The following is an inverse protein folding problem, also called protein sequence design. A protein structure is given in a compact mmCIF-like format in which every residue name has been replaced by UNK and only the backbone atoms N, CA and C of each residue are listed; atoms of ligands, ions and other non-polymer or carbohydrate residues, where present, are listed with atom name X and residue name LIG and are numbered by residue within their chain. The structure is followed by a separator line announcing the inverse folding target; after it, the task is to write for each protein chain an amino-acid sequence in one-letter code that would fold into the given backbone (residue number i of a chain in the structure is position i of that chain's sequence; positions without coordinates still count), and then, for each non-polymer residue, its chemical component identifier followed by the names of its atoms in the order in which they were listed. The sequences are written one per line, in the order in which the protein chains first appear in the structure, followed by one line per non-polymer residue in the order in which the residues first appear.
data_IF_153128591888
#
_entry.id   IF_153128591888
#
_cell.length_a   1.000
_cell.length_b   1.000
_cell.length_c   1.000
_cell.angle_alpha   90.00
_cell.angle_beta   90.00
_cell.angle_gamma   90.00
#
_symmetry.space_group_name_H-M   'P 1'
#
loop_
_entity.id
_entity.type
_entity.pdbx_description
1 polymer ?
#
# COMPACT_ATOMS: atom_id res chain seq x y z
N UNK A 1 12.47 -3.67 14.56
CA UNK A 1 11.11 -3.64 14.67
C UNK A 1 9.96 -3.09 13.86
N UNK A 2 9.41 -3.80 12.84
CA UNK A 2 8.13 -2.90 11.99
C UNK A 2 7.22 -3.37 12.80
N UNK A 3 5.88 -2.46 13.15
CA UNK A 3 4.61 -2.60 13.81
C UNK A 3 3.30 -2.70 13.27
N UNK A 4 3.68 -3.54 11.90
CA UNK A 4 2.73 -3.58 10.74
C UNK A 4 2.05 -5.26 11.19
N UNK A 5 0.86 -5.23 12.41
CA UNK A 5 0.05 -5.95 13.06
C UNK A 5 -1.20 -6.24 12.48
N UNK A 6 -1.71 -7.36 11.90
CA UNK A 6 -2.98 -7.59 11.67
C UNK A 6 -3.72 -6.26 12.11
N UNK A 7 -5.01 -5.76 11.55
CA UNK A 7 -6.16 -4.82 11.67
C UNK A 7 -6.76 -5.89 13.14
N UNK A 8 -6.90 -4.48 14.31
CA UNK A 8 -7.42 -5.11 15.21
C UNK A 8 -9.30 -5.72 15.28
N UNK A 9 -9.63 -4.45 14.18
CA UNK A 9 -10.84 -4.13 13.85
C UNK A 9 -11.36 -4.86 12.84
N UNK A 10 -12.61 -5.49 12.68
CA UNK A 10 -13.52 -6.31 10.96
C UNK A 10 -13.50 -5.41 10.14
N UNK A 11 -13.56 -6.38 9.40
CA UNK A 11 -13.55 -5.68 7.88
C UNK A 11 -14.61 -4.51 7.55
N UNK A 12 -15.32 -4.39 8.26
CA UNK A 12 -16.85 -3.50 8.42
C UNK A 12 -16.71 -2.63 9.27
N UNK A 13 -15.79 -2.44 9.87
CA UNK A 13 -15.65 -1.41 10.59
C UNK A 13 -15.13 -0.35 10.36
N UNK A 14 -15.48 1.29 10.99
CA UNK A 14 -15.49 2.50 10.43
C UNK A 14 -14.31 2.48 10.93
N UNK A 15 -13.43 2.23 12.55
CA UNK A 15 -12.12 2.06 13.02
C UNK A 15 -11.13 1.42 12.29
N UNK A 16 -11.43 0.75 11.76
CA UNK A 16 -10.33 0.08 10.86
C UNK A 16 -9.22 0.91 9.25
N UNK A 17 -10.10 1.71 9.51
CA UNK A 17 -9.57 2.87 7.95
C UNK A 17 -8.61 3.78 9.14
N UNK A 18 -9.09 4.40 10.02
CA UNK A 18 -8.72 5.27 10.96
C UNK A 18 -7.21 4.30 11.27
N UNK A 19 -6.88 2.82 12.27
CA UNK A 19 -5.92 2.10 12.66
C UNK A 19 -4.85 2.29 11.69
N UNK A 20 -5.46 1.72 10.24
CA UNK A 20 -4.52 0.99 9.07
C UNK A 20 -3.45 2.41 9.12
N UNK A 21 -4.39 3.97 9.15
CA UNK A 21 -3.94 4.53 8.60
C UNK A 21 -2.58 5.47 9.61
N UNK A 22 -2.67 5.38 11.05
CA UNK A 22 -2.14 5.95 11.72
C UNK A 22 -0.82 4.63 11.79
N UNK A 23 -1.09 3.72 11.75
CA UNK A 23 0.23 2.39 12.01
C UNK A 23 0.81 2.40 10.39
N UNK A 24 0.20 2.54 9.47
CA UNK A 24 0.85 3.12 7.99
C UNK A 24 1.71 4.52 7.92
N UNK A 25 1.11 5.34 8.71
CA UNK A 25 1.87 7.04 8.46
C UNK A 25 3.37 6.89 9.98
N UNK A 26 2.92 5.93 10.88
CA UNK A 26 3.75 5.67 11.92
C UNK A 26 4.78 5.33 11.05
N UNK A 27 4.55 4.17 10.91
CA UNK A 27 5.85 3.68 10.17
C UNK A 27 6.53 4.10 8.67
N UNK A 28 6.12 4.46 8.10
CA UNK A 28 6.68 4.84 6.67
C UNK A 28 7.66 6.64 7.52
N UNK A 29 6.65 7.72 8.51
CA UNK A 29 7.81 7.97 9.29
C UNK A 29 8.95 7.29 9.57
N UNK A 30 9.07 6.32 10.35
CA UNK A 30 10.30 5.75 10.94
C UNK A 30 11.00 5.15 9.79
N UNK A 31 10.92 4.86 9.05
CA UNK A 31 11.59 4.77 7.66
C UNK A 31 12.43 6.23 6.74
N UNK A 32 11.72 6.80 6.62
CA UNK A 32 11.85 8.35 6.12
C UNK A 32 13.25 8.64 7.17
N UNK A 33 13.04 8.68 8.55
CA UNK A 33 13.55 9.19 9.51
C UNK A 33 14.88 8.38 9.87
N UNK A 34 14.78 6.75 9.47
CA UNK A 34 15.67 6.20 9.22
C UNK A 34 16.56 6.47 8.19
N UNK A 35 16.37 6.57 6.84
CA UNK A 35 17.18 7.35 5.75
C UNK A 35 17.71 8.59 5.79
N UNK A 36 17.17 9.36 6.34
CA UNK A 36 17.11 10.48 6.83
C UNK A 36 18.83 10.43 7.25
N UNK A 37 18.84 9.68 8.38
CA UNK A 37 19.97 9.46 9.57
C UNK A 37 21.09 8.93 8.45
N UNK A 38 20.38 8.02 7.55
CA UNK A 38 21.69 7.57 7.06
C UNK A 38 22.15 8.11 5.86
N UNK A 39 21.66 9.67 5.99
CA UNK A 39 22.48 10.81 5.01
C UNK A 39 21.69 11.03 3.74
N UNK A 40 20.70 10.00 3.53
CA UNK A 40 19.53 10.18 2.02
C UNK A 40 18.79 11.51 2.34
N UNK A 41 18.94 11.90 1.41
CA UNK A 41 17.91 13.63 1.63
C UNK A 41 16.06 13.40 1.26
N UNK A 42 15.61 14.07 1.52
CA UNK A 42 13.86 14.11 1.98
C UNK A 42 13.39 13.92 0.48
N UNK A 43 14.11 14.92 -0.56
CA UNK A 43 13.26 14.78 -1.97
C UNK A 43 14.03 13.27 -2.33
N UNK A 44 15.13 12.70 -2.36
CA UNK A 44 15.41 11.51 -2.77
C UNK A 44 13.80 9.92 -2.00
N UNK A 45 14.23 10.38 -1.16
CA UNK A 45 13.08 9.64 -0.24
C UNK A 45 11.48 9.71 -0.90
N UNK A 46 11.49 10.76 -0.88
CA UNK A 46 9.91 10.99 -1.71
C UNK A 46 9.46 10.51 -2.80
N UNK A 47 10.80 10.36 -4.24
CA UNK A 47 11.11 10.18 -5.40
C UNK A 47 10.80 8.61 -5.34
N UNK A 48 11.51 8.30 -4.15
CA UNK A 48 11.69 6.39 -4.54
C UNK A 48 10.28 5.81 -3.80
N UNK A 49 9.61 6.61 -2.58
CA UNK A 49 8.22 6.09 -2.20
C UNK A 49 7.27 6.43 -3.05
N UNK A 50 7.40 7.39 -3.96
CA UNK A 50 6.15 7.45 -5.20
C UNK A 50 6.46 6.39 -6.25
N UNK A 51 7.46 6.48 -6.60
CA UNK A 51 7.80 5.18 -7.97
C UNK A 51 7.18 3.94 -7.62
N UNK A 52 7.44 3.61 -5.87
CA UNK A 52 7.60 2.10 -5.18
C UNK A 52 5.99 1.69 -5.24
N UNK A 53 5.22 2.56 -4.79
CA UNK A 53 3.73 3.36 -4.18
C UNK A 53 3.32 2.84 -6.25
N UNK A 54 3.42 3.56 -6.87
CA UNK A 54 2.62 3.46 -8.27
C UNK A 54 2.84 2.17 -9.25
N UNK A 55 4.27 1.71 -8.06
CA UNK A 55 4.77 0.07 -9.20
C UNK A 55 3.57 -0.97 -8.53
N UNK A 56 3.51 -0.30 -7.09
CA UNK A 56 2.42 -1.46 -6.60
C UNK A 56 1.32 -1.05 -6.56
N UNK A 57 0.33 -0.05 -7.05
CA UNK A 57 -0.79 -0.08 -7.73
C UNK A 57 -0.51 -0.53 -9.19
N UNK A 58 0.14 -0.49 -9.83
CA UNK A 58 0.11 -1.14 -11.44
C UNK A 58 0.31 -2.70 -10.87
N UNK A 59 0.93 -3.35 -9.67
CA UNK A 59 0.89 -4.80 -9.95
C UNK A 59 -0.46 -5.28 -9.65
N UNK A 60 -0.91 -4.60 -8.36
CA UNK A 60 -2.44 -4.66 -7.60
C UNK A 60 -3.88 -4.73 -8.93
N UNK A 61 -3.18 -3.63 -9.53
CA UNK A 61 -3.78 -3.61 -11.12
C UNK A 61 -3.86 -4.72 -11.82
N UNK A 62 -3.35 -5.22 -12.67
CA UNK A 62 -2.95 -6.39 -13.14
C UNK A 62 -2.91 -7.49 -12.82
N UNK A 63 -3.01 -7.90 -11.35
CA UNK A 63 -3.72 -8.95 -10.60
C UNK A 63 -5.12 -8.71 -10.68
N UNK A 64 -5.20 -8.07 -10.76
CA UNK A 64 -7.14 -7.65 -10.35
C UNK A 64 -7.58 -8.55 -12.44
N UNK A 65 -6.94 -7.56 -13.07
CA UNK A 65 -7.17 -7.70 -14.24
C UNK A 65 -7.13 -9.45 -14.60
N UNK A 66 -6.07 -10.08 -13.89
CA UNK A 66 -5.34 -11.19 -14.76
C UNK A 66 -6.39 -12.43 -13.83
N UNK A 67 -7.31 -11.99 -12.55
CA UNK A 67 -8.33 -12.69 -11.89
C UNK A 67 -9.53 -12.11 -12.19
N UNK A 68 -10.06 -11.75 -13.56
CA UNK A 68 -10.78 -11.19 -14.31
C UNK A 68 -10.99 -12.30 -15.51
N UNK A 69 -10.27 -13.26 -15.61
CA UNK A 69 -10.79 -13.98 -16.81
C UNK A 69 -11.96 -14.78 -16.93
N UNK A 70 -12.75 -14.44 -16.58
CA UNK A 70 -14.14 -15.70 -16.38
C UNK A 70 -15.44 -14.89 -17.13
N UNK A 71 -15.77 -13.07 -16.94
CA UNK A 71 -16.64 -12.52 -17.20
C UNK A 71 -17.42 -12.53 -18.30
N UNK A 72 -16.62 -12.67 -19.82
CA UNK A 72 -16.43 -12.32 -21.26
C UNK A 72 -16.73 -13.49 -21.93
N UNK A 73 -17.67 -14.61 -21.15
CA UNK A 73 -18.07 -16.00 -22.11
C UNK A 73 -19.02 -16.64 -21.78
N UNK A 74 -20.17 -15.46 -22.65
CA UNK A 74 -21.16 -16.46 -23.19
C UNK A 74 -21.89 -15.64 -23.68
N UNK A 75 -22.14 -15.29 -25.08
CA UNK A 75 -23.51 -15.78 -25.90
C UNK A 75 -24.70 -15.67 -25.26
N UNK A 76 -25.24 -14.61 -26.18
CA UNK A 76 -27.04 -15.08 -27.06
C UNK A 76 -27.43 -13.81 -27.60
N UNK A 77 -27.58 -13.71 -28.71
CA UNK A 77 -28.38 -12.85 -29.51
C UNK A 77 -28.32 -12.84 -31.17
#
# INVERSE_FOLDING_TARGET
MREIRPPQYGFFDGNRGWERRAVFRRELQRLIDGAVRAGWREDEIALEVADLADEYVMKLARRKTAQAPFLCANDNG
#
